data_IF_523717238788
#
_entry.id   IF_523717238788
#
_cell.length_a   1.000
_cell.length_b   1.000
_cell.length_c   1.000
_cell.angle_alpha   90.00
_cell.angle_beta   90.00
_cell.angle_gamma   90.00
#
_symmetry.space_group_name_H-M   'P 1'
#
loop_
_entity.id
_entity.type
_entity.pdbx_description
1 polymer ?
#
# COMPACT_ATOMS: atom_id res chain seq x y z
N UNK A 1 24.01 19.41 13.27
CA UNK A 1 23.37 19.38 11.77
C UNK A 1 22.01 20.10 11.79
N UNK A 2 21.88 21.49 10.93
CA UNK A 2 20.43 22.05 11.07
C UNK A 2 20.50 21.93 9.27
N UNK A 3 19.14 21.43 8.95
CA UNK A 3 18.80 21.01 7.92
C UNK A 3 18.10 22.33 7.51
N UNK A 4 18.57 22.92 6.51
CA UNK A 4 18.27 24.28 6.03
C UNK A 4 16.87 23.53 4.92
N UNK A 5 15.85 23.36 5.61
CA UNK A 5 14.85 23.58 4.24
C UNK A 5 14.56 25.47 3.61
N UNK A 6 15.52 25.26 2.42
CA UNK A 6 15.13 26.88 1.75
C UNK A 6 13.83 26.44 1.04
N UNK A 7 12.89 27.15 1.84
CA UNK A 7 11.91 27.58 0.98
C UNK A 7 11.97 28.30 -0.37
N UNK A 8 11.79 26.82 -1.33
CA UNK A 8 11.81 27.91 -2.83
C UNK A 8 11.14 28.66 -2.98
N UNK A 9 11.12 30.46 -2.41
CA UNK A 9 10.39 30.99 -2.51
C UNK A 9 9.48 31.47 -3.90
N UNK A 10 8.20 31.60 -3.15
CA UNK A 10 7.64 31.47 -4.44
C UNK A 10 7.32 32.00 -6.02
N UNK A 11 8.29 33.11 -5.54
CA UNK A 11 9.16 34.08 -7.06
C UNK A 11 9.69 32.86 -8.15
N UNK A 12 10.55 31.95 -7.65
CA UNK A 12 11.49 31.06 -8.50
C UNK A 12 10.80 30.19 -9.21
N UNK A 13 9.79 29.82 -8.95
CA UNK A 13 8.38 28.76 -8.95
C UNK A 13 7.98 29.42 -10.35
N UNK A 14 7.17 31.12 -10.46
CA UNK A 14 6.27 31.62 -11.17
C UNK A 14 7.23 32.36 -12.25
N UNK A 15 8.41 32.12 -12.51
CA UNK A 15 9.16 32.32 -13.43
C UNK A 15 9.56 30.67 -14.37
N UNK A 16 9.72 29.61 -13.36
CA UNK A 16 9.57 28.71 -14.98
C UNK A 16 8.61 28.12 -14.79
N UNK A 17 7.49 28.42 -14.55
CA UNK A 17 6.20 28.11 -15.52
C UNK A 17 5.66 29.12 -16.25
N UNK A 18 6.10 30.63 -16.20
CA UNK A 18 6.14 31.55 -17.43
C UNK A 18 7.32 30.53 -18.24
N UNK A 19 8.28 30.66 -18.02
CA UNK A 19 8.91 29.93 -19.36
C UNK A 19 8.74 28.58 -19.92
N UNK A 20 7.80 27.90 -19.59
CA UNK A 20 7.32 27.32 -20.22
C UNK A 20 6.32 26.81 -20.92
N UNK A 21 5.26 28.03 -20.16
CA UNK A 21 4.15 28.53 -21.33
C UNK A 21 4.68 29.22 -22.07
N UNK A 22 5.71 30.06 -22.11
CA UNK A 22 6.24 30.43 -23.28
C UNK A 22 7.14 29.84 -24.52
N UNK A 23 7.59 28.16 -23.91
CA UNK A 23 7.95 27.34 -24.97
C UNK A 23 6.95 26.74 -25.42
N UNK A 24 6.03 26.54 -24.69
CA UNK A 24 4.77 25.39 -25.80
C UNK A 24 4.12 26.41 -26.67
N UNK A 25 4.03 27.76 -26.10
CA UNK A 25 3.20 28.99 -27.24
C UNK A 25 3.79 28.52 -28.59
N UNK A 26 5.21 28.56 -28.65
CA UNK A 26 6.21 28.23 -29.75
C UNK A 26 6.30 27.30 -30.93
N UNK A 27 5.37 26.34 -30.12
CA UNK A 27 4.80 24.90 -30.92
C UNK A 27 4.28 25.29 -32.15
N UNK A 28 4.55 25.00 -33.19
CA UNK A 28 3.31 25.06 -34.37
C UNK A 28 2.51 23.91 -34.44
N UNK A 29 1.07 24.40 -34.41
CA UNK A 29 0.26 23.65 -34.63
C UNK A 29 -0.67 23.25 -33.17
N UNK A 30 -0.33 23.71 -31.79
CA UNK A 30 -0.96 24.09 -30.76
C UNK A 30 -1.69 25.42 -30.96
N UNK A 31 -3.14 25.62 -31.05
CA UNK A 31 -4.01 25.78 -30.95
C UNK A 31 -4.55 26.53 -29.72
N UNK A 32 -3.97 27.58 -29.31
CA UNK A 32 -4.77 28.46 -27.78
C UNK A 32 -5.83 28.67 -28.22
N UNK A 33 -6.72 27.31 -27.21
CA UNK A 33 -8.05 27.89 -27.06
C UNK A 33 -8.26 28.97 -26.35
N UNK A 34 -8.68 29.41 -27.28
CA UNK A 34 -9.52 31.55 -26.81
C UNK A 34 -10.08 30.81 -25.61
N UNK A 35 -9.89 32.07 -24.00
CA UNK A 35 -11.03 31.87 -23.09
C UNK A 35 -11.95 32.76 -24.02
N UNK A 36 -12.80 31.64 -23.27
CA UNK A 36 -14.22 31.12 -23.94
C UNK A 36 -14.68 32.71 -22.96
N UNK A 37 -15.71 33.45 -23.59
CA UNK A 37 -15.94 34.31 -22.56
C UNK A 37 -17.06 33.82 -21.45
N UNK A 38 -16.86 34.79 -20.32
CA UNK A 38 -18.03 33.58 -18.90
C UNK A 38 -19.14 33.46 -19.69
N UNK A 39 -19.29 32.47 -19.16
CA UNK A 39 -21.13 32.59 -19.99
C UNK A 39 -22.28 33.59 -18.71
N UNK A 40 -23.42 33.83 -19.25
CA UNK A 40 -23.68 35.07 -18.77
C UNK A 40 -24.73 34.45 -17.54
N UNK A 41 -24.10 35.38 -15.87
CA UNK A 41 -24.97 34.94 -15.06
C UNK A 41 -25.98 34.37 -14.97
N UNK A 42 -26.23 32.98 -14.64
CA UNK A 42 -28.05 32.64 -14.29
C UNK A 42 -28.70 33.12 -14.16
N UNK A 43 -29.96 33.11 -14.85
CA UNK A 43 -31.24 33.52 -14.24
C UNK A 43 -31.66 33.68 -12.98
N UNK A 44 -32.04 34.50 -12.19
CA UNK A 44 -32.12 34.49 -10.95
C UNK A 44 -33.10 33.34 -10.67
N UNK A 45 -33.34 32.58 -10.06
CA UNK A 45 -34.01 31.22 -9.06
C UNK A 45 -35.52 31.96 -9.04
N UNK A 46 -36.23 31.48 -9.76
CA UNK A 46 -37.75 31.47 -10.31
C UNK A 46 -38.30 31.55 -8.81
N UNK A 47 -39.18 32.39 -7.81
CA UNK A 47 -39.64 31.78 -6.63
C UNK A 47 -40.76 31.34 -6.89
N UNK A 48 -40.76 29.87 -7.28
CA UNK A 48 -42.09 29.48 -7.55
C UNK A 48 -41.63 27.89 -6.97
N UNK A 49 -42.65 26.43 -5.76
CA UNK A 49 -43.07 25.76 -5.37
C UNK A 49 -41.60 24.81 -5.26
N UNK A 50 -40.84 25.05 -4.20
CA UNK A 50 -39.66 24.66 -3.74
C UNK A 50 -40.52 23.59 -2.66
N UNK A 51 -41.50 23.93 -1.46
CA UNK A 51 -41.48 23.21 -0.86
C UNK A 51 -42.27 21.50 -0.77
N UNK A 52 -42.49 21.18 -1.74
CA UNK A 52 -42.71 19.40 -2.17
C UNK A 52 -41.75 18.70 -2.80
N UNK A 53 -40.73 19.41 -3.58
CA UNK A 53 -39.61 19.11 -3.86
C UNK A 53 -38.77 18.86 -3.00
N UNK A 54 -38.75 19.89 -2.27
CA UNK A 54 -37.48 19.47 -1.13
C UNK A 54 -37.79 17.90 -0.22
N UNK A 55 -39.37 18.39 0.05
CA UNK A 55 -39.84 17.24 0.78
C UNK A 55 -39.97 15.51 0.28
N UNK A 56 -39.81 15.59 -0.84
CA UNK A 56 -39.70 14.03 -1.64
C UNK A 56 -37.87 13.87 -1.90
N UNK A 57 -37.07 15.42 -1.60
CA UNK A 57 -35.62 14.59 -1.59
C UNK A 57 -35.36 14.25 -0.22
N UNK A 58 -36.29 14.93 0.90
CA UNK A 58 -36.03 14.47 2.31
C UNK A 58 -36.25 13.13 2.46
N UNK A 59 -36.91 12.67 2.04
CA UNK A 59 -37.78 10.82 2.04
C UNK A 59 -36.91 10.24 1.30
N UNK A 60 -36.53 10.95 0.51
CA UNK A 60 -35.86 9.53 -0.73
C UNK A 60 -34.49 9.27 -0.43
N UNK A 61 -33.57 10.07 0.36
CA UNK A 61 -32.82 10.36 1.55
C UNK A 61 -32.86 9.72 2.73
N UNK A 62 -33.99 9.80 3.56
CA UNK A 62 -34.10 8.82 4.20
C UNK A 62 -34.61 7.43 3.70
N UNK A 63 -35.27 7.28 2.80
CA UNK A 63 -35.16 5.87 2.27
C UNK A 63 -33.71 5.19 1.81
N UNK A 64 -32.99 5.66 1.39
CA UNK A 64 -31.90 5.34 0.63
C UNK A 64 -31.01 4.99 1.82
N UNK A 65 -31.04 5.75 3.01
CA UNK A 65 -30.46 5.21 4.61
C UNK A 65 -30.70 4.27 5.44
N UNK A 66 -31.99 3.72 5.27
CA UNK A 66 -32.75 3.10 5.72
C UNK A 66 -32.22 1.61 4.80
N UNK A 67 -32.01 1.43 3.92
CA UNK A 67 -31.73 0.51 2.71
C UNK A 67 -30.38 0.05 3.07
N UNK A 68 -29.43 1.38 2.97
CA UNK A 68 -27.85 1.38 3.65
C UNK A 68 -27.79 0.70 5.11
N UNK A 69 -28.75 1.02 5.47
CA UNK A 69 -28.35 -0.34 7.00
C UNK A 69 -28.55 -1.61 6.96
N UNK A 70 -29.36 -1.99 6.10
CA UNK A 70 -29.82 -2.93 6.20
C UNK A 70 -29.12 -4.19 5.06
N UNK A 71 -27.96 -3.91 4.25
CA UNK A 71 -27.59 -4.72 3.61
C UNK A 71 -25.76 -4.77 4.48
N UNK A 72 -25.72 -3.45 5.22
CA UNK A 72 -24.45 -3.71 5.87
C UNK A 72 -24.35 -4.95 7.01
N UNK A 73 -25.36 -5.18 8.06
CA UNK A 73 -25.63 -5.74 8.99
C UNK A 73 -25.45 -7.06 8.65
N UNK A 74 -25.49 -7.89 7.57
CA UNK A 74 -25.18 -9.22 7.90
C UNK A 74 -23.63 -9.58 7.07
N UNK A 75 -22.87 -8.95 6.98
CA UNK A 75 -20.84 -8.92 7.30
C UNK A 75 -20.60 -8.95 8.18
N UNK A 76 -20.99 -9.26 9.29
CA UNK A 76 -19.97 -9.64 10.71
C UNK A 76 -19.90 -10.89 10.86
N UNK A 77 -20.29 -11.57 9.41
CA UNK A 77 -20.13 -13.50 9.76
C UNK A 77 -18.71 -13.78 8.97
N UNK A 78 -17.87 -13.12 8.89
CA UNK A 78 -16.53 -13.48 8.44
C UNK A 78 -15.26 -13.09 9.24
N UNK A 79 -16.16 -14.13 10.32
CA UNK A 79 -15.41 -14.46 11.63
C UNK A 79 -14.54 -15.49 11.32
N UNK A 80 -12.89 -15.11 10.69
CA UNK A 80 -11.81 -16.51 10.28
C UNK A 80 -12.09 -17.26 10.95
N UNK A 81 -12.47 -18.23 11.02
CA UNK A 81 -12.56 -19.73 11.71
C UNK A 81 -12.54 -20.68 11.11
N UNK A 82 -10.91 -20.40 10.59
CA UNK A 82 -9.87 -21.68 10.38
C UNK A 82 -9.15 -22.23 11.71
N UNK A 83 -9.88 -23.20 12.16
CA UNK A 83 -9.16 -23.73 12.97
C UNK A 83 -7.62 -24.69 12.19
N UNK A 84 -6.25 -23.64 12.38
CA UNK A 84 -5.25 -24.37 11.96
C UNK A 84 -4.80 -25.60 12.93
N UNK A 85 -5.48 -26.70 12.77
CA UNK A 85 -4.79 -28.00 13.21
C UNK A 85 -3.64 -28.03 13.03
N UNK A 86 -2.58 -27.69 13.98
CA UNK A 86 -1.29 -28.43 14.04
C UNK A 86 -0.88 -29.78 14.05
N UNK A 87 -1.16 -30.42 13.18
CA UNK A 87 -1.01 -32.00 13.70
C UNK A 87 0.24 -31.98 14.50
N UNK A 88 -0.16 -32.78 15.58
CA UNK A 88 0.83 -33.19 16.49
C UNK A 88 1.53 -34.12 15.89
N UNK A 89 3.00 -33.84 15.18
CA UNK A 89 3.90 -35.18 14.63
C UNK A 89 4.48 -35.55 16.01
N UNK A 90 3.97 -36.67 16.04
CA UNK A 90 4.49 -37.14 17.42
C UNK A 90 5.59 -38.36 16.38
N UNK A 91 6.91 -38.17 16.82
CA UNK A 91 8.23 -38.83 16.54
C UNK A 91 8.18 -39.76 17.80
N UNK A 92 7.67 -40.39 17.78
CA UNK A 92 8.03 -41.62 18.92
C UNK A 92 7.08 -43.20 18.42
N UNK A 93 8.61 -43.82 17.52
CA UNK A 93 7.93 -45.15 17.73
C UNK A 93 9.30 -45.83 17.37
N UNK A 94 10.35 -46.12 18.08
CA UNK A 94 11.00 -47.08 18.35
C UNK A 94 11.22 -48.15 17.79
N UNK A 95 11.84 -48.15 17.06
CA UNK A 95 13.00 -49.84 16.25
C UNK A 95 13.85 -50.45 16.78
N UNK A 96 13.79 -50.69 18.10
CA UNK A 96 14.41 -51.46 18.49
C UNK A 96 15.14 -52.50 17.41
N UNK A 97 16.37 -52.93 17.22
CA UNK A 97 16.96 -54.16 16.52
C UNK A 97 18.47 -54.51 16.67
N UNK A 98 18.96 -55.06 17.35
CA UNK A 98 19.62 -55.60 17.23
C UNK A 98 21.28 -55.76 17.65
N UNK A 99 21.54 -56.43 18.88
CA UNK A 99 23.20 -56.46 18.77
C UNK A 99 24.11 -57.00 17.60
N UNK A 100 24.83 -56.38 16.87
CA UNK A 100 26.12 -57.56 16.40
C UNK A 100 27.83 -56.75 16.84
N UNK A 101 28.34 -57.48 18.06
CA UNK A 101 29.76 -57.15 18.30
C UNK A 101 30.98 -57.22 17.33
N UNK A 102 30.86 -56.81 16.22
CA UNK A 102 32.48 -57.03 15.57
C UNK A 102 32.98 -56.37 16.48
N UNK A 103 34.15 -56.22 17.04
CA UNK A 103 35.26 -55.61 17.13
C UNK A 103 36.35 -55.44 15.61
N UNK A 104 35.81 -54.81 14.87
CA UNK A 104 36.44 -54.71 13.69
C UNK A 104 37.69 -53.39 13.80
N UNK A 105 39.15 -53.84 13.78
CA UNK A 105 40.10 -53.02 13.54
C UNK A 105 39.80 -51.93 13.02
N UNK A 106 38.52 -50.04 13.01
CA UNK A 106 38.78 -49.32 12.39
C UNK A 106 40.36 -48.94 11.99
N UNK A 107 40.73 -48.54 11.04
CA UNK A 107 41.42 -47.61 10.30
C UNK A 107 41.40 -46.06 11.18
N UNK A 108 42.38 -45.73 12.09
CA UNK A 108 42.09 -44.33 12.49
C UNK A 108 41.16 -43.43 11.80
N UNK A 109 40.46 -42.68 12.88
CA UNK A 109 39.64 -41.67 11.83
C UNK A 109 39.85 -41.14 10.94
N UNK A 110 39.53 -40.88 9.82
CA UNK A 110 39.94 -40.06 8.65
C UNK A 110 39.61 -38.65 9.61
N UNK A 111 40.27 -37.35 9.37
CA UNK A 111 40.31 -36.23 9.99
C UNK A 111 38.89 -35.71 9.45
N UNK A 112 37.89 -35.67 10.54
CA UNK A 112 36.46 -35.09 10.47
C UNK A 112 36.20 -33.87 9.76
N UNK A 113 35.78 -33.84 8.20
CA UNK A 113 35.91 -32.44 7.20
C UNK A 113 35.38 -31.79 8.22
N UNK A 114 35.83 -30.34 8.06
CA UNK A 114 34.81 -29.48 8.74
C UNK A 114 33.39 -29.34 8.74
N UNK A 115 32.51 -28.83 9.83
CA UNK A 115 31.13 -28.87 9.21
C UNK A 115 30.94 -28.10 8.10
N UNK A 116 30.11 -28.32 7.15
CA UNK A 116 29.76 -27.51 5.95
C UNK A 116 29.05 -26.14 6.69
N UNK A 117 29.75 -25.06 6.21
CA UNK A 117 29.14 -23.82 6.75
C UNK A 117 27.49 -23.81 6.53
N UNK A 118 26.97 -23.90 7.94
CA UNK A 118 25.84 -23.82 7.65
C UNK A 118 25.10 -22.35 6.93
N UNK A 119 24.36 -22.34 6.09
CA UNK A 119 23.73 -21.12 5.42
C UNK A 119 23.45 -20.26 6.43
N UNK A 120 24.00 -19.11 5.65
CA UNK A 120 23.06 -18.07 6.72
C UNK A 120 21.99 -17.64 6.47
N UNK A 121 20.80 -17.57 7.34
CA UNK A 121 19.79 -17.24 6.52
C UNK A 121 19.41 -15.99 6.32
N UNK A 122 19.16 -15.49 5.00
CA UNK A 122 18.98 -14.04 4.64
C UNK A 122 18.04 -13.07 5.83
N UNK A 123 18.59 -12.30 6.18
CA UNK A 123 18.19 -11.15 7.21
C UNK A 123 16.84 -10.42 6.02
N UNK A 124 16.24 -10.65 6.74
CA UNK A 124 14.76 -9.97 6.32
C UNK A 124 14.89 -8.79 6.52
N UNK A 125 14.83 -7.50 5.83
CA UNK A 125 15.24 -5.92 5.16
C UNK A 125 14.14 -5.60 6.70
N UNK A 126 14.57 -4.32 7.07
CA UNK A 126 13.69 -3.79 7.84
C UNK A 126 13.09 -2.62 7.62
N UNK A 127 11.60 -2.73 7.02
CA UNK A 127 10.92 -1.43 6.70
C UNK A 127 10.63 -0.33 7.75
N UNK A 128 10.92 -0.84 8.45
CA UNK A 128 9.59 0.22 9.44
C UNK A 128 10.12 1.65 9.41
N UNK A 129 9.17 2.51 9.83
CA UNK A 129 9.26 3.75 9.77
C UNK A 129 8.42 4.69 8.77
N UNK A 130 8.92 6.01 8.42
CA UNK A 130 7.89 6.59 6.91
C UNK A 130 8.75 6.27 6.05
N UNK A 131 8.40 6.35 5.18
CA UNK A 131 8.22 6.55 3.43
C UNK A 131 7.13 7.28 2.57
N UNK A 132 8.13 7.97 1.73
CA UNK A 132 7.61 8.46 1.15
C UNK A 132 7.09 8.48 -0.56
N UNK A 133 5.97 8.65 -1.22
CA UNK A 133 5.78 8.66 -2.73
C UNK A 133 6.48 10.16 -3.64
N UNK A 134 6.92 10.06 -4.60
CA UNK A 134 6.86 11.17 -5.91
C UNK A 134 5.22 12.32 -5.27
N UNK A 135 4.49 11.86 -5.51
CA UNK A 135 3.18 12.00 -5.25
C UNK A 135 3.09 13.05 -3.81
N UNK A 136 4.04 12.63 -2.86
CA UNK A 136 3.73 13.33 -1.39
C UNK A 136 3.05 12.50 -0.62
N UNK A 137 2.51 11.53 -0.91
CA UNK A 137 1.89 10.69 0.08
C UNK A 137 2.89 10.10 0.92
N UNK A 138 2.70 10.27 2.71
CA UNK A 138 3.52 9.74 3.37
C UNK A 138 3.00 8.21 4.05
N UNK A 139 3.41 7.11 4.11
CA UNK A 139 3.14 5.92 4.68
C UNK A 139 4.08 5.18 6.06
N UNK A 140 3.71 4.66 7.03
CA UNK A 140 3.96 4.57 8.29
C UNK A 140 3.90 3.20 8.95
N UNK A 141 4.97 2.44 8.48
CA UNK A 141 5.18 1.08 8.30
C UNK A 141 5.95 0.65 9.51
N UNK A 142 4.88 -0.13 10.55
CA UNK A 142 5.29 -0.54 11.80
C UNK A 142 5.73 -2.58 11.30
N UNK A 143 7.15 -3.09 11.10
CA UNK A 143 7.32 -4.75 10.99
C UNK A 143 7.65 -5.20 12.19
N UNK A 144 6.90 -6.64 12.44
CA UNK A 144 6.87 -7.40 13.03
C UNK A 144 7.49 -8.88 12.35
N UNK A 145 8.66 -9.22 12.41
CA UNK A 145 9.35 -10.16 11.63
C UNK A 145 9.15 -9.71 10.01
N UNK A 146 8.26 -10.80 9.59
CA UNK A 146 8.11 -10.35 7.53
C UNK A 146 7.09 -10.23 7.82
N UNK A 147 6.26 -9.78 8.63
CA UNK A 147 4.93 -8.98 8.77
C UNK A 147 4.91 -7.57 8.96
N UNK A 148 4.48 -6.79 8.06
CA UNK A 148 4.16 -5.57 8.10
C UNK A 148 2.64 -4.52 8.33
N UNK A 149 2.50 -4.15 9.21
CA UNK A 149 1.34 -3.04 9.19
C UNK A 149 1.28 -1.79 8.35
N UNK A 150 0.63 -0.87 7.90
CA UNK A 150 1.09 0.44 7.58
C UNK A 150 -0.38 1.22 7.38
N UNK A 151 -0.53 2.42 7.63
CA UNK A 151 -1.26 3.57 7.13
C UNK A 151 -0.21 4.37 6.11
N UNK A 152 -1.53 4.80 5.48
CA UNK A 152 -0.57 5.98 4.50
C UNK A 152 -1.71 7.28 4.56
N UNK A 153 -0.91 8.25 4.39
CA UNK A 153 -1.37 9.76 4.33
C UNK A 153 -1.13 10.59 3.25
N UNK A 154 -2.10 11.33 2.90
CA UNK A 154 -2.02 12.46 2.24
C UNK A 154 -2.50 13.66 2.44
N UNK A 155 -1.78 14.99 2.17
CA UNK A 155 -2.09 16.06 2.92
C UNK A 155 -2.52 16.45 4.59
N UNK A 156 -2.31 15.06 5.09
CA UNK A 156 -2.55 15.10 6.55
C UNK A 156 -3.87 14.51 6.88
N UNK A 157 -4.16 14.01 5.93
CA UNK A 157 -5.29 13.25 5.76
C UNK A 157 -4.98 11.86 5.81
N UNK A 158 -5.64 10.61 6.77
CA UNK A 158 -5.42 8.91 6.58
C UNK A 158 -6.18 8.80 5.68
N UNK A 159 -5.48 8.49 4.31
CA UNK A 159 -5.85 7.94 2.30
C UNK A 159 -6.22 6.25 2.12
N UNK A 160 -5.60 5.57 3.37
CA UNK A 160 -5.53 3.73 3.20
C UNK A 160 -4.70 3.56 4.45
N UNK A 161 -5.27 2.32 5.22
CA UNK A 161 -4.80 1.48 5.81
C UNK A 161 -4.28 0.16 5.36
N UNK A 162 -3.35 -0.50 5.90
CA UNK A 162 -2.94 -1.74 5.53
C UNK A 162 -1.99 -2.73 6.13
N UNK A 163 -2.13 -4.15 5.12
CA UNK A 163 -0.71 -5.27 5.52
C UNK A 163 -0.02 -6.04 4.63
N UNK A 164 1.21 -6.33 5.14
CA UNK A 164 1.81 -6.61 4.39
C UNK A 164 2.70 -7.64 4.71
N UNK A 165 3.65 -8.14 3.80
CA UNK A 165 4.41 -9.49 4.16
C UNK A 165 5.67 -9.31 3.10
N UNK A 166 6.82 -10.03 3.68
CA UNK A 166 8.12 -10.64 2.68
C UNK A 166 7.97 -11.86 2.43
N UNK A 167 7.99 -11.70 1.08
CA UNK A 167 7.98 -13.50 0.48
C UNK A 167 9.35 -13.38 -0.03
N UNK A 168 10.92 -14.11 0.72
CA UNK A 168 11.98 -13.59 0.10
C UNK A 168 12.77 -12.00 0.39
N UNK A 169 12.99 -11.26 -0.70
CA UNK A 169 12.99 -9.42 -0.81
C UNK A 169 12.07 -8.86 -1.37
N UNK A 170 11.12 -9.86 -1.95
CA UNK A 170 9.66 -8.91 -2.55
C UNK A 170 8.91 -8.62 -1.24
N UNK A 171 8.55 -7.52 -1.45
CA UNK A 171 7.32 -6.70 -0.34
C UNK A 171 6.35 -6.94 -0.76
N UNK A 172 4.38 -7.51 -0.42
CA UNK A 172 3.61 -7.56 -0.65
C UNK A 172 2.94 -7.12 0.25
N UNK A 173 1.86 -5.76 -0.26
CA UNK A 173 1.47 -5.09 0.37
C UNK A 173 -0.12 -5.47 -0.57
N UNK A 174 -1.26 -5.38 0.96
CA UNK A 174 -2.47 -4.79 0.54
C UNK A 174 -3.23 -3.91 1.41
N UNK A 175 -3.77 -3.03 0.63
CA UNK A 175 -4.36 -1.71 1.25
C UNK A 175 -5.27 -1.48 0.96
N UNK A 176 -6.55 -0.82 1.93
CA UNK A 176 -7.52 -0.03 1.98
C UNK A 176 -7.52 0.88 2.01
N UNK A 177 -7.89 1.83 0.67
CA UNK A 177 -8.48 3.08 0.53
C UNK A 177 -9.49 3.92 0.80
N UNK A 178 -9.63 5.17 1.57
CA UNK A 178 -10.06 6.13 1.99
C UNK A 178 -10.30 7.03 1.14
N UNK A 179 -11.73 7.74 0.99
CA UNK A 179 -11.87 9.21 0.02
C UNK A 179 -12.95 9.51 1.69
N UNK A 180 -12.57 10.61 2.49
CA UNK A 180 -13.29 10.91 3.49
C UNK A 180 -14.49 10.09 4.46
N UNK A 181 -13.66 9.17 4.64
CA UNK A 181 -13.88 8.17 5.31
C UNK A 181 -14.85 7.01 4.66
N UNK A 182 -15.19 7.18 3.49
CA UNK A 182 -15.70 5.92 2.68
C UNK A 182 -14.39 4.90 1.73
N UNK A 183 -14.90 3.85 1.96
CA UNK A 183 -13.96 2.72 1.43
C UNK A 183 -13.82 3.10 -0.59
N UNK A 184 -13.03 3.43 -0.95
CA UNK A 184 -12.81 3.21 -2.59
C UNK A 184 -12.61 2.01 -2.90
N UNK A 185 -11.86 1.10 -2.25
CA UNK A 185 -11.62 -0.13 -2.49
C UNK A 185 -10.03 -0.58 -2.15
N UNK A 186 -10.11 -2.15 -2.67
CA UNK A 186 -8.43 -2.37 -1.88
C UNK A 186 -7.34 -2.22 -3.12
N UNK A 187 -6.16 -2.22 -2.58
CA UNK A 187 -5.29 -2.50 -3.59
C UNK A 187 -3.81 -3.88 -3.15
N UNK A 188 -3.31 -3.90 -4.23
CA UNK A 188 -2.81 -5.44 -3.56
C UNK A 188 -1.24 -4.98 -4.67
N UNK A 189 0.07 -4.61 -3.99
CA UNK A 189 1.19 -4.07 -4.08
C UNK A 189 2.53 -5.56 -4.22
N UNK A 190 2.82 -5.87 -5.48
CA UNK A 190 4.38 -6.20 -5.46
C UNK A 190 5.63 -5.13 -5.66
N UNK A 191 5.94 -4.93 -4.60
CA UNK A 191 7.10 -4.20 -4.40
C UNK A 191 9.08 -4.84 -4.24
N UNK A 192 9.93 -4.29 -5.00
CA UNK A 192 11.16 -4.96 -5.41
C UNK A 192 12.05 -4.08 -4.67
N UNK A 193 13.38 -4.54 -3.52
CA UNK A 193 14.09 -3.52 -3.19
C UNK A 193 14.85 -2.86 -4.41
N UNK A 194 15.26 -1.75 -4.36
CA UNK A 194 16.39 -1.32 -4.77
C UNK A 194 17.70 -1.82 -4.27
N UNK A 195 18.76 -1.65 -5.49
CA UNK A 195 19.95 -1.90 -4.89
C UNK A 195 20.75 -1.23 -4.08
N UNK A 196 19.65 0.18 -3.71
CA UNK A 196 20.14 1.12 -2.33
C UNK A 196 19.71 0.66 -1.39
N UNK A 197 18.99 -0.31 -1.26
CA UNK A 197 18.37 -0.82 -0.32
C UNK A 197 17.26 0.46 0.86
N UNK A 198 16.92 1.73 -0.38
CA UNK A 198 16.45 2.28 0.74
C UNK A 198 15.24 3.12 -0.28
N UNK A 199 14.85 2.07 -0.85
CA UNK A 199 13.78 2.65 -2.34
C UNK A 199 12.76 0.84 -2.62
N UNK A 200 11.72 1.42 -2.41
CA UNK A 200 10.93 -0.12 -3.06
C UNK A 200 10.75 0.56 -4.24
N UNK A 201 10.44 -0.50 -5.36
CA UNK A 201 9.67 -0.04 -6.67
C UNK A 201 8.91 -1.47 -6.93
N UNK A 202 7.51 -0.70 -7.26
CA UNK A 202 6.92 -2.53 -7.76
C UNK A 202 5.56 -2.07 -8.53
N UNK A 203 4.45 -2.45 -8.36
CA UNK A 203 3.46 -2.53 -9.48
C UNK A 203 2.37 -2.68 -8.30
N UNK A 204 1.04 -2.01 -8.45
CA UNK A 204 -0.01 -1.97 -7.64
C UNK A 204 -1.38 -2.28 -8.21
N UNK A 205 -2.31 -3.04 -8.25
CA UNK A 205 -3.29 -3.54 -8.77
C UNK A 205 -4.53 -2.99 -7.85
N UNK A 206 -4.92 -2.00 -8.31
CA UNK A 206 -6.10 -1.31 -7.14
C UNK A 206 -7.51 -1.26 -8.32
N UNK A 207 -8.70 -0.47 -8.03
CA UNK A 207 -9.70 -0.94 -8.61
C UNK A 207 -9.81 0.24 -9.72
N UNK A 208 -8.86 0.88 -10.32
CA UNK A 208 -8.21 1.86 -11.43
C UNK A 208 -7.39 1.37 -12.35
N UNK A 209 -7.08 -0.41 -12.36
CA UNK A 209 -6.03 -0.67 -12.75
C UNK A 209 -4.92 -1.12 -12.04
N UNK A 210 -3.89 -1.49 -12.87
CA UNK A 210 -2.03 -1.48 -12.39
C UNK A 210 -1.65 -0.45 -12.61
N UNK A 211 -1.10 0.30 -11.40
CA UNK A 211 -0.48 1.61 -11.37
C UNK A 211 1.36 1.14 -10.99
N UNK A 212 2.31 1.78 -11.59
CA UNK A 212 3.31 1.63 -10.94
C UNK A 212 3.78 2.47 -9.58
N UNK A 213 4.24 1.59 -8.63
CA UNK A 213 4.23 2.24 -7.57
C UNK A 213 6.06 2.31 -7.32
N UNK A 214 6.07 3.53 -6.58
CA UNK A 214 7.69 3.90 -5.80
C UNK A 214 7.75 4.28 -4.25
N UNK A 215 7.98 3.64 -3.64
CA UNK A 215 8.37 4.50 -2.47
C UNK A 215 9.97 4.66 -1.94
N UNK A 216 10.24 5.54 -0.79
CA UNK A 216 11.43 5.72 -0.70
C UNK A 216 11.51 6.17 0.80
N UNK A 217 12.25 6.09 1.58
CA UNK A 217 13.01 6.82 2.94
C UNK A 217 14.14 8.03 3.04
#
# INVERSE_FOLDING_TARGET
MRRQAFELADGRWRGDVQRLVDALAKIPGLERRQPQPPPPPPPPPAKGKSRRVLLAVVISLVVIGVLVESEWGDLDGFQNDYPVDFGAYDPGADGDDDEDFAEDFAPPPAPSSPPAAQPVAAAIPDVSGLWRTYTGEVYHFEQNGANVDFYAEAAGQQIGVGQGRFDGQVLRLAMTMYLNGLVMGVANCDMQPAPDGRSYTGVCNGPNGILPAQIFR
#
